data_IF_204336063245
#
_entry.id   IF_204336063245
#
_cell.length_a   1.000
_cell.length_b   1.000
_cell.length_c   1.000
_cell.angle_alpha   90.00
_cell.angle_beta   90.00
_cell.angle_gamma   90.00
#
_symmetry.space_group_name_H-M   'P 1'
#
loop_
_entity.id
_entity.type
_entity.pdbx_description
1 polymer ?
#
# COMPACT_ATOMS: atom_id res chain seq x y z
N UNK A 1 -4.48 -20.23 -7.74
CA UNK A 1 -4.37 -18.98 -8.02
C UNK A 1 -5.26 -17.92 -7.02
N UNK A 2 -4.20 -17.03 -6.16
CA UNK A 2 -5.38 -16.13 -5.43
C UNK A 2 -5.90 -14.94 -6.18
N UNK A 3 -7.38 -15.16 -6.54
CA UNK A 3 -8.24 -13.55 -7.10
C UNK A 3 -7.97 -12.51 -6.08
N UNK A 4 -6.85 -11.70 -6.50
CA UNK A 4 -6.82 -10.28 -5.87
C UNK A 4 -7.90 -9.13 -6.36
N UNK A 5 -8.84 -9.05 -5.29
CA UNK A 5 -9.70 -8.09 -5.26
C UNK A 5 -9.61 -6.86 -5.26
N UNK A 6 -9.01 -6.24 -6.91
CA UNK A 6 -8.15 -4.73 -6.45
C UNK A 6 -9.69 -4.42 -6.69
N UNK A 7 -9.26 -2.94 -6.05
CA UNK A 7 -10.51 -1.79 -6.03
C UNK A 7 -10.23 -0.56 -5.82
N UNK A 8 -10.69 0.31 -6.71
CA UNK A 8 -10.17 1.97 -7.01
C UNK A 8 -11.40 2.57 -6.45
N UNK A 9 -10.54 3.71 -5.84
CA UNK A 9 -11.12 4.47 -4.31
C UNK A 9 -10.84 6.13 -4.92
N UNK A 10 -11.78 6.22 -4.98
CA UNK A 10 -11.26 8.26 -5.02
C UNK A 10 -11.35 8.79 -3.65
N UNK A 11 -10.20 9.65 -4.01
CA UNK A 11 -9.55 10.14 -2.81
C UNK A 11 -10.44 11.85 -2.85
N UNK A 12 -10.20 12.54 -1.25
CA UNK A 12 -10.57 13.69 -1.42
C UNK A 12 -9.31 14.58 -1.58
N UNK A 13 -9.95 15.63 -1.73
CA UNK A 13 -9.23 17.16 -2.01
C UNK A 13 -7.91 17.33 -1.51
N UNK A 14 -7.83 17.15 -0.20
CA UNK A 14 -6.42 16.96 0.60
C UNK A 14 -5.89 16.10 0.21
N UNK A 15 -6.03 14.68 0.29
CA UNK A 15 -5.32 13.53 -0.17
C UNK A 15 -4.62 13.56 -1.81
N UNK A 16 -5.74 14.12 -2.12
CA UNK A 16 -5.38 14.79 -3.90
C UNK A 16 -4.39 15.68 -4.14
N UNK A 17 -4.02 16.62 -3.71
CA UNK A 17 -3.38 17.77 -3.34
C UNK A 17 -1.62 17.01 -2.77
N UNK A 18 -1.68 16.24 -1.93
CA UNK A 18 -0.58 15.63 -1.26
C UNK A 18 -0.30 14.35 -1.99
N UNK A 19 -0.98 13.91 -2.61
CA UNK A 19 -0.57 12.37 -3.55
C UNK A 19 0.23 12.83 -5.37
N UNK A 20 -0.95 13.98 -5.89
CA UNK A 20 -0.90 14.37 -6.75
C UNK A 20 -1.81 13.32 -8.10
N UNK A 21 -3.07 12.89 -6.91
CA UNK A 21 -3.57 11.39 -7.66
C UNK A 21 -4.69 12.15 -7.06
N UNK A 22 -5.97 11.59 -7.85
CA UNK A 22 -7.61 12.02 -7.78
C UNK A 22 -8.40 10.36 -7.40
N UNK A 23 -7.01 9.30 -7.54
CA UNK A 23 -7.61 7.94 -7.32
C UNK A 23 -6.36 6.91 -6.73
N UNK A 24 -6.99 6.18 -5.62
CA UNK A 24 -6.05 5.07 -5.25
C UNK A 24 -6.47 3.57 -5.67
N UNK A 25 -5.40 2.77 -5.37
CA UNK A 25 -5.69 1.27 -5.94
C UNK A 25 -5.45 0.65 -4.56
N UNK A 26 -6.59 -0.14 -4.13
CA UNK A 26 -6.17 -1.01 -3.21
C UNK A 26 -6.46 -2.78 -3.04
N UNK A 27 -5.51 -4.12 -3.08
CA UNK A 27 -5.66 -5.05 -3.07
C UNK A 27 -6.90 -5.96 -1.58
N UNK A 28 -8.03 -5.63 -1.66
CA UNK A 28 -9.06 -5.76 -0.63
C UNK A 28 -8.39 -7.03 0.12
N UNK A 29 -8.21 -7.74 -0.63
CA UNK A 29 -7.79 -9.33 -0.21
C UNK A 29 -7.08 -9.08 0.55
N UNK A 30 -5.78 -8.50 0.28
CA UNK A 30 -4.38 -8.48 1.16
C UNK A 30 -4.35 -7.36 1.94
N UNK A 31 -5.24 -6.43 2.18
CA UNK A 31 -5.84 -5.73 3.64
C UNK A 31 -6.70 -6.83 4.31
N UNK A 32 -7.36 -7.26 4.30
CA UNK A 32 -8.18 -8.15 4.89
C UNK A 32 -7.45 -9.21 5.73
N UNK A 33 -6.51 -10.00 5.12
CA UNK A 33 -5.23 -10.83 5.72
C UNK A 33 -4.52 -10.29 6.31
N UNK A 34 -3.77 -9.23 6.30
CA UNK A 34 -3.22 -8.58 6.98
C UNK A 34 -4.33 -8.51 8.77
N UNK A 35 -5.30 -8.56 8.88
CA UNK A 35 -5.72 -8.88 9.97
C UNK A 35 -7.49 -8.73 9.93
N UNK A 36 -7.26 -10.19 9.88
CA UNK A 36 -8.57 -11.37 9.72
C UNK A 36 -9.01 -11.12 11.12
N UNK A 37 -8.64 -11.02 12.10
CA UNK A 37 -9.51 -10.97 13.29
C UNK A 37 -10.00 -9.78 13.44
N UNK A 38 -10.06 -8.72 12.42
CA UNK A 38 -10.84 -7.31 12.79
C UNK A 38 -11.91 -6.65 11.46
N UNK A 39 -12.03 -7.44 10.55
CA UNK A 39 -12.85 -7.66 9.77
C UNK A 39 -13.59 -9.31 9.34
N UNK A 40 -14.95 -8.81 9.19
CA UNK A 40 -15.17 -10.04 8.51
C UNK A 40 -15.38 -10.38 7.18
N UNK A 41 -15.07 -9.37 6.86
CA UNK A 41 -15.06 -9.97 5.28
C UNK A 41 -14.61 -8.88 5.02
N UNK A 42 -14.60 -9.16 3.59
CA UNK A 42 -13.33 -8.12 2.57
C UNK A 42 -14.52 -6.49 1.83
N UNK A 43 -15.74 -6.37 2.40
CA UNK A 43 -16.62 -5.45 2.37
C UNK A 43 -16.66 -4.72 2.99
N UNK A 44 -16.12 -4.66 4.76
CA UNK A 44 -15.85 -4.56 5.63
C UNK A 44 -14.64 -3.45 5.63
N UNK A 45 -13.57 -3.77 4.73
CA UNK A 45 -12.42 -3.40 4.75
C UNK A 45 -12.59 -1.76 3.88
N UNK A 46 -13.26 -2.68 2.38
CA UNK A 46 -13.62 -1.43 1.23
C UNK A 46 -14.72 -0.24 2.48
N UNK A 47 -15.47 -0.31 3.26
CA UNK A 47 -16.43 0.63 3.85
C UNK A 47 -15.57 1.07 4.33
N UNK A 48 -14.74 0.62 5.39
CA UNK A 48 -14.10 1.40 6.08
C UNK A 48 -12.92 2.33 5.09
N UNK A 49 -12.28 2.18 4.17
CA UNK A 49 -11.79 2.78 3.48
C UNK A 49 -12.17 3.92 2.91
N UNK A 50 -13.07 3.77 2.40
CA UNK A 50 -14.52 4.71 1.93
C UNK A 50 -14.59 5.82 2.69
N UNK A 51 -14.93 5.55 4.08
CA UNK A 51 -15.49 5.94 5.14
C UNK A 51 -14.26 7.38 5.35
N UNK A 52 -12.95 6.52 5.89
CA UNK A 52 -11.77 7.82 5.98
C UNK A 52 -11.25 8.34 4.75
N UNK A 53 -11.15 7.87 3.32
CA UNK A 53 -10.22 8.38 2.39
C UNK A 53 -11.18 9.54 1.76
N UNK A 54 -12.60 9.64 1.92
CA UNK A 54 -13.80 10.42 1.29
C UNK A 54 -13.74 11.58 2.22
N UNK A 55 -13.47 11.83 3.58
CA UNK A 55 -13.35 12.78 4.64
C UNK A 55 -12.59 12.67 6.14
N UNK A 56 -11.34 12.51 5.51
CA UNK A 56 -10.56 11.88 7.13
C UNK A 56 -10.40 13.23 7.99
N UNK A 57 -10.51 13.08 9.35
CA UNK A 57 -10.67 14.14 10.20
C UNK A 57 -8.86 14.46 10.20
N UNK A 58 -7.28 13.89 10.34
CA UNK A 58 -6.22 14.01 9.99
C UNK A 58 -5.65 13.36 8.80
N UNK A 59 -4.74 14.11 8.28
CA UNK A 59 -3.86 13.26 7.62
C UNK A 59 -2.22 13.65 7.98
N UNK A 60 -1.14 12.72 8.11
CA UNK A 60 -0.13 12.80 8.77
C UNK A 60 0.70 11.70 7.61
N UNK A 61 1.91 12.25 7.63
CA UNK A 61 3.26 11.61 6.80
C UNK A 61 3.42 10.28 7.79
N UNK A 62 3.61 9.56 6.82
CA UNK A 62 3.85 8.06 8.16
C UNK A 62 5.12 8.28 8.91
N UNK A 63 5.26 8.06 9.84
CA UNK A 63 6.03 7.93 10.43
C UNK A 63 7.68 7.25 10.16
N UNK A 64 7.14 5.52 9.42
CA UNK A 64 8.24 5.51 9.00
C UNK A 64 7.99 5.08 7.39
N UNK A 65 7.96 6.18 6.35
CA UNK A 65 7.87 6.28 4.95
C UNK A 65 8.51 5.60 4.26
N UNK A 66 8.13 4.97 3.09
CA UNK A 66 8.80 3.88 2.16
C UNK A 66 9.20 4.86 0.92
N UNK A 67 8.32 6.12 1.13
CA UNK A 67 8.57 7.18 -0.25
C UNK A 67 8.15 8.22 0.73
N UNK A 68 8.38 9.30 0.33
CA UNK A 68 8.26 11.26 0.25
C UNK A 68 6.12 11.08 0.14
N UNK A 69 5.63 10.59 -0.49
CA UNK A 69 4.35 10.51 -0.45
C UNK A 69 3.66 9.43 -0.11
N UNK A 70 4.16 8.97 1.35
CA UNK A 70 3.55 8.15 2.32
C UNK A 70 2.38 8.74 3.26
N UNK A 71 1.41 8.91 3.24
CA UNK A 71 0.66 9.39 4.41
C UNK A 71 -0.33 8.15 5.21
N UNK A 72 -0.50 9.00 6.13
CA UNK A 72 -1.54 8.41 7.20
C UNK A 72 -2.54 8.99 6.97
N UNK A 73 -4.12 8.69 6.73
CA UNK A 73 -5.32 9.50 6.91
C UNK A 73 -6.05 8.45 7.74
N UNK A 74 -6.84 9.09 9.18
CA UNK A 74 -7.30 9.24 10.29
C UNK A 74 -8.84 9.76 10.42
N UNK A 75 -9.62 8.87 11.06
CA UNK A 75 -10.94 9.25 11.16
C UNK A 75 -11.50 8.60 11.96
N UNK A 76 -12.32 9.51 12.85
CA UNK A 76 -13.42 8.96 14.18
C UNK A 76 -14.09 8.39 13.45
N UNK A 77 -14.62 7.00 13.69
CA UNK A 77 -15.91 6.07 13.46
C UNK A 77 -16.64 6.22 14.68
N UNK A 78 -16.71 6.37 15.82
CA UNK A 78 -17.33 6.64 17.21
C UNK A 78 -16.28 6.98 17.80
N UNK A 79 -17.27 6.94 19.15
CA UNK A 79 -16.45 7.50 20.50
C UNK A 79 -15.53 6.66 21.27
N UNK A 80 -15.39 5.05 20.87
CA UNK A 80 -14.05 4.34 21.14
C UNK A 80 -13.23 3.85 19.94
N UNK A 81 -13.75 4.04 18.49
CA UNK A 81 -12.94 3.83 17.87
C UNK A 81 -12.34 4.57 16.42
N UNK A 82 -12.00 4.33 15.89
CA UNK A 82 -11.44 5.04 15.07
C UNK A 82 -10.34 4.11 13.54
N UNK A 83 -10.72 4.90 12.16
CA UNK A 83 -10.17 4.18 10.93
C UNK A 83 -9.10 4.65 10.44
N UNK A 84 -7.97 3.87 10.32
CA UNK A 84 -6.51 4.20 9.89
C UNK A 84 -6.30 3.70 8.26
N UNK A 85 -6.17 4.51 7.18
CA UNK A 85 -5.64 3.85 6.36
C UNK A 85 -4.31 4.90 5.23
N UNK A 86 -3.74 3.47 5.29
CA UNK A 86 -2.15 4.03 5.27
C UNK A 86 -2.36 4.06 3.35
N UNK A 87 -1.92 5.10 2.98
CA UNK A 87 -1.66 5.28 1.23
C UNK A 87 -0.56 6.16 0.86
N UNK A 88 0.43 5.28 -0.14
CA UNK A 88 1.33 5.54 -1.10
C UNK A 88 1.30 6.07 -2.28
N UNK A 89 1.85 7.10 -2.78
CA UNK A 89 2.32 6.95 -4.35
C UNK A 89 3.70 6.19 -4.37
N UNK A 90 3.39 5.45 -4.92
CA UNK A 90 4.28 4.58 -6.07
C UNK A 90 4.67 5.29 -7.59
N UNK A 91 5.60 5.19 -7.88
CA UNK A 91 5.66 5.68 -9.55
C UNK A 91 4.63 6.68 -10.38
N UNK A 92 3.67 5.83 -10.72
CA UNK A 92 2.65 6.63 -11.76
C UNK A 92 1.19 6.17 -10.24
N UNK A 93 1.24 5.66 -9.47
CA UNK A 93 0.02 4.91 -8.76
C UNK A 93 0.11 5.19 -7.55
N UNK A 94 -1.03 5.81 -6.87
CA UNK A 94 -1.39 5.76 -5.22
C UNK A 94 -2.14 4.52 -4.87
N UNK A 95 -1.34 4.16 -4.43
CA UNK A 95 -1.73 2.56 -3.42
C UNK A 95 -2.14 2.81 -2.17
N UNK A 96 -3.27 1.92 -1.73
CA UNK A 96 -3.81 1.96 -0.20
C UNK A 96 -2.86 0.48 0.23
N UNK A 97 -2.01 0.93 1.29
CA UNK A 97 -1.44 -0.80 1.21
C UNK A 97 -1.68 -0.99 2.90
N UNK A 98 -2.08 0.12 3.77
CA UNK A 98 -2.79 -0.55 4.84
C UNK A 98 -4.54 0.23 5.64
N UNK A 99 -5.24 -0.75 5.91
CA UNK A 99 -6.68 -0.25 6.66
C UNK A 99 -6.62 -0.92 7.98
N UNK A 100 -6.96 -0.48 8.82
CA UNK A 100 -7.34 -0.79 10.17
C UNK A 100 -8.31 0.12 11.01
N UNK A 101 -8.89 -0.57 12.15
CA UNK A 101 -9.74 0.19 13.12
C UNK A 101 -9.07 0.03 14.81
N UNK A 102 -8.49 1.25 14.81
CA UNK A 102 -7.97 1.24 16.26
C UNK A 102 -8.72 1.88 17.50
N UNK A 103 -8.46 2.08 18.35
CA UNK A 103 -8.65 3.00 19.44
C UNK A 103 -9.06 4.39 19.20
N UNK A 104 -10.06 5.39 19.76
CA UNK A 104 -10.03 6.87 19.56
C UNK A 104 -8.79 7.39 20.52
N UNK A 105 -8.28 6.61 20.83
CA UNK A 105 -6.95 7.48 21.61
C UNK A 105 -6.14 7.46 20.53
N UNK A 106 -6.14 6.79 19.63
CA UNK A 106 -4.94 6.57 18.77
C UNK A 106 -4.91 8.16 17.58
N UNK A 107 -6.20 8.47 17.58
CA UNK A 107 -6.44 9.28 16.64
C UNK A 107 -5.98 11.10 17.27
N UNK A 108 -6.03 11.14 18.37
CA UNK A 108 -5.35 12.10 18.93
C UNK A 108 -4.08 12.09 19.66
N UNK A 109 -3.13 10.94 19.34
CA UNK A 109 -1.70 10.84 19.26
C UNK A 109 -1.21 10.80 17.63
N UNK A 110 -2.04 10.75 16.57
CA UNK A 110 -1.84 11.52 15.36
C UNK A 110 -2.09 12.45 15.34
N UNK A 111 -2.78 13.33 15.83
CA UNK A 111 -2.64 15.07 16.20
C UNK A 111 -1.86 15.51 16.73
N UNK A 112 -0.94 15.29 17.45
CA UNK A 112 -0.09 15.62 17.88
C UNK A 112 1.23 15.37 16.78
N UNK A 113 1.27 14.61 16.11
CA UNK A 113 2.33 14.49 14.73
C UNK A 113 2.14 14.97 13.68
N UNK A 114 0.85 15.86 13.30
CA UNK A 114 0.54 17.00 12.60
C UNK A 114 1.20 18.34 12.42
N UNK A 115 2.20 18.30 13.54
CA UNK A 115 3.01 19.37 13.35
C UNK A 115 4.16 19.41 12.41
N UNK A 116 3.89 19.71 11.26
CA UNK A 116 4.30 20.03 9.84
C UNK A 116 4.57 21.67 10.05
N UNK A 117 5.06 22.49 10.73
CA UNK A 117 5.26 23.97 11.03
C UNK A 117 6.25 23.98 12.06
N UNK A 118 7.49 24.64 11.39
CA UNK A 118 8.66 25.15 11.86
C UNK A 118 9.72 24.33 11.96
N UNK A 119 11.18 24.51 11.73
CA UNK A 119 12.27 23.82 12.25
C UNK A 119 12.57 24.14 13.78
N UNK A 120 13.01 22.96 14.03
CA UNK A 120 13.70 23.08 15.41
C UNK A 120 13.94 20.99 15.12
N UNK A 121 15.20 21.15 14.77
CA UNK A 121 15.65 19.74 14.96
C UNK A 121 15.90 19.26 16.37
N UNK A 122 14.77 18.09 15.98
CA UNK A 122 14.13 17.69 17.69
C UNK A 122 14.97 16.10 17.35
N UNK A 123 16.19 15.90 17.65
CA UNK A 123 17.04 14.81 18.05
C UNK A 123 16.32 13.90 18.93
N UNK A 124 15.05 13.04 18.56
CA UNK A 124 14.46 12.22 19.05
C UNK A 124 15.63 10.89 19.44
N UNK A 125 16.15 11.37 20.58
CA UNK A 125 17.50 9.66 21.01
C UNK A 125 16.87 8.87 20.83
N UNK A 126 17.35 7.75 20.00
CA UNK A 126 17.43 6.65 19.87
C UNK A 126 17.29 5.96 21.39
N UNK A 127 16.29 4.76 21.66
CA UNK A 127 16.58 4.27 22.32
C UNK A 127 17.00 3.00 22.36
N UNK A 128 18.60 3.26 22.70
CA UNK A 128 19.52 1.88 22.38
C UNK A 128 18.98 1.30 23.89
N UNK A 129 18.60 -0.03 23.40
CA UNK A 129 18.47 -1.03 24.54
C UNK A 129 19.76 -1.30 24.76
N UNK A 130 19.76 -1.26 26.38
CA UNK A 130 20.48 -1.44 27.28
C UNK A 130 21.60 -2.56 27.19
N UNK A 131 22.96 -2.34 27.25
CA UNK A 131 24.06 -2.94 27.47
C UNK A 131 23.75 -4.20 28.70
N UNK A 132 23.93 -5.54 28.01
CA UNK A 132 24.19 -6.77 28.73
C UNK A 132 25.51 -6.57 29.06
N UNK A 133 25.87 -6.41 30.30
CA UNK A 133 27.20 -6.59 30.95
C UNK A 133 27.59 -7.82 31.36
N UNK A 134 28.55 -8.03 30.83
CA UNK A 134 29.13 -9.41 30.88
C UNK A 134 29.25 -10.10 32.20
N UNK A 135 28.65 -11.57 32.29
CA UNK A 135 29.28 -12.92 33.13
C UNK A 135 28.41 -13.40 33.25
N UNK A 136 28.06 -14.48 32.46
CA UNK A 136 27.60 -16.01 33.26
C UNK A 136 27.68 -17.22 32.11
N UNK A 137 29.12 -17.54 32.09
CA UNK A 137 29.96 -19.00 32.04
C UNK A 137 29.44 -19.76 30.98
N UNK A 138 30.16 -20.15 30.23
CA UNK A 138 30.75 -21.45 29.35
C UNK A 138 29.76 -22.80 30.52
N UNK A 139 29.32 -23.23 29.21
CA UNK A 139 29.95 -24.87 28.81
C UNK A 139 29.13 -25.15 27.38
N UNK A 140 30.22 -25.77 27.27
CA UNK A 140 30.32 -27.27 26.04
C UNK A 140 30.29 -26.57 24.72
N UNK A 141 31.22 -26.37 23.83
CA UNK A 141 32.52 -26.45 22.92
C UNK A 141 32.49 -28.19 22.60
N UNK A 142 31.10 -28.80 21.28
CA UNK A 142 32.19 -29.78 20.83
C UNK A 142 31.56 -29.58 19.47
N UNK A 143 31.96 -29.23 17.96
CA UNK A 143 32.34 -30.01 17.13
C UNK A 143 30.90 -30.68 16.41
N UNK A 144 30.58 -30.80 15.03
CA UNK A 144 31.22 -30.76 13.89
C UNK A 144 30.81 -30.63 12.93
N UNK A 145 31.27 -30.63 11.52
CA UNK A 145 30.71 -30.53 10.25
C UNK A 145 30.58 -29.17 9.52
N UNK A 146 31.46 -28.58 8.38
CA UNK A 146 31.59 -28.79 7.37
C UNK A 146 31.16 -28.97 6.59
N UNK A 147 29.78 -28.02 5.94
CA UNK A 147 28.93 -27.75 4.61
C UNK A 147 28.90 -26.49 4.08
N UNK A 148 29.78 -25.69 3.59
CA UNK A 148 29.17 -24.64 2.79
C UNK A 148 28.51 -24.92 1.54
N UNK A 149 27.41 -24.71 1.51
CA UNK A 149 26.92 -25.24 0.67
C UNK A 149 26.11 -24.20 -0.17
N UNK A 150 26.61 -23.45 -0.76
CA UNK A 150 26.27 -22.61 -2.32
C UNK A 150 25.30 -23.37 -2.96
N UNK A 151 24.17 -22.89 -3.09
CA UNK A 151 22.89 -23.44 -3.88
C UNK A 151 23.05 -22.49 -4.92
N UNK A 152 23.87 -22.64 -6.06
CA UNK A 152 23.58 -22.00 -7.47
C UNK A 152 22.27 -22.78 -8.27
N UNK A 153 21.55 -22.16 -8.72
CA UNK A 153 20.71 -22.00 -9.86
C UNK A 153 18.84 -21.99 -9.42
N UNK A 154 18.62 -21.36 -9.97
CA UNK A 154 16.73 -21.35 -10.57
C UNK A 154 16.73 -20.29 -11.45
N UNK A 155 17.24 -20.50 -12.58
CA UNK A 155 17.26 -19.97 -14.25
C UNK A 155 15.78 -20.36 -14.58
N UNK A 156 15.28 -21.25 -14.15
CA UNK A 156 14.10 -21.07 -14.56
C UNK A 156 12.70 -20.59 -14.28
N UNK A 157 13.05 -19.73 -13.34
CA UNK A 157 11.92 -18.55 -12.82
C UNK A 157 11.59 -17.46 -13.74
N UNK A 158 13.02 -17.01 -14.37
CA UNK A 158 12.99 -15.82 -15.40
C UNK A 158 12.32 -16.34 -17.10
N UNK A 159 12.39 -17.38 -17.10
CA UNK A 159 12.22 -17.48 -18.29
C UNK A 159 10.41 -17.75 -18.71
N UNK A 160 9.60 -18.13 -17.24
CA UNK A 160 7.72 -17.84 -17.17
C UNK A 160 7.15 -16.23 -17.14
N UNK A 161 8.64 -15.89 -16.39
CA UNK A 161 8.10 -14.21 -16.31
C UNK A 161 7.95 -13.48 -17.29
N UNK A 162 9.29 -13.39 -18.31
CA UNK A 162 9.12 -13.09 -19.96
C UNK A 162 8.04 -13.37 -20.35
N UNK A 163 7.75 -14.70 -20.43
CA UNK A 163 6.35 -15.19 -21.83
C UNK A 163 5.52 -14.88 -21.13
N UNK A 164 5.09 -14.54 -19.15
CA UNK A 164 3.66 -13.78 -19.19
C UNK A 164 4.02 -12.04 -19.31
N UNK A 165 4.77 -11.23 -19.45
CA UNK A 165 4.97 -10.24 -19.66
C UNK A 165 4.84 -10.07 -21.02
N UNK A 166 5.31 -10.50 -22.17
CA UNK A 166 5.68 -10.54 -23.79
C UNK A 166 3.54 -10.65 -23.66
N UNK A 167 3.02 -11.64 -23.71
CA UNK A 167 1.24 -12.07 -23.51
C UNK A 167 0.89 -11.00 -23.00
N UNK A 168 0.76 -10.46 -22.26
CA UNK A 168 0.20 -9.28 -21.86
C UNK A 168 0.28 -8.26 -22.31
N UNK A 169 1.82 -7.50 -22.91
CA UNK A 169 1.98 -6.56 -23.49
C UNK A 169 1.26 -7.28 -25.18
N UNK A 170 1.47 -8.41 -25.76
CA UNK A 170 0.40 -8.60 -26.93
C UNK A 170 -1.02 -8.04 -26.66
N UNK A 171 -1.34 -8.76 -25.32
CA UNK A 171 -3.30 -8.34 -25.32
C UNK A 171 -3.27 -6.91 -25.31
N UNK A 172 -2.24 -6.03 -24.37
CA UNK A 172 -2.77 -4.44 -24.77
C UNK A 172 -2.58 -3.97 -26.51
N UNK A 173 -1.75 -4.59 -26.75
CA UNK A 173 -1.52 -4.08 -28.40
C UNK A 173 -2.97 -4.43 -29.31
N UNK A 174 -3.48 -5.55 -29.08
CA UNK A 174 -4.95 -6.12 -29.58
C UNK A 174 -5.70 -5.12 -28.66
N UNK A 175 -6.04 -4.92 -27.94
CA UNK A 175 -7.37 -4.34 -27.24
C UNK A 175 -7.06 -2.45 -27.44
N UNK A 176 -5.73 -1.99 -28.01
CA UNK A 176 -5.65 -0.71 -28.52
C UNK A 176 -6.15 -0.54 -29.93
N UNK A 177 -5.22 -1.64 -30.85
CA UNK A 177 -5.54 -1.42 -31.93
C UNK A 177 -7.63 -2.04 -32.37
N UNK A 178 -8.09 -2.58 -31.49
CA UNK A 178 -9.80 -2.73 -31.05
C UNK A 178 -10.79 -1.78 -31.57
N UNK A 179 -10.09 -0.62 -30.66
CA UNK A 179 -10.29 0.41 -29.85
C UNK A 179 -10.36 1.58 -31.62
N UNK A 180 -9.05 1.63 -31.88
CA UNK A 180 -8.78 2.32 -32.96
C UNK A 180 -9.58 2.34 -33.93
N UNK A 181 -9.91 0.65 -34.36
CA UNK A 181 -10.76 0.38 -35.71
C UNK A 181 -12.47 0.87 -35.16
N UNK A 182 -12.67 0.74 -34.15
CA UNK A 182 -13.72 1.19 -33.54
C UNK A 182 -14.20 2.41 -33.60
N UNK A 183 -13.18 3.22 -33.41
CA UNK A 183 -13.32 4.89 -33.42
C UNK A 183 -13.36 5.18 -35.18
N UNK A 184 -12.80 4.22 -35.73
CA UNK A 184 -13.05 4.46 -37.52
C UNK A 184 -13.70 3.93 -38.24
N UNK A 185 -14.75 3.20 -37.70
CA UNK A 185 -15.63 2.66 -37.97
C UNK A 185 -17.26 3.45 -37.81
N UNK A 186 -16.70 3.99 -36.71
CA UNK A 186 -18.05 4.74 -35.60
C UNK A 186 -17.81 6.09 -36.91
N UNK A 187 -16.57 6.50 -37.10
CA UNK A 187 -16.59 8.05 -38.04
C UNK A 187 -16.89 7.86 -39.37
N UNK A 188 -16.52 6.37 -40.34
CA UNK A 188 -16.89 5.97 -41.42
C UNK A 188 -18.47 6.38 -42.15
N UNK A 189 -19.21 5.76 -40.82
CA UNK A 189 -20.46 5.60 -40.70
C UNK A 189 -21.70 6.87 -40.96
N UNK A 190 -20.77 7.36 -40.87
CA UNK A 190 -21.44 9.25 -40.53
C UNK A 190 -21.42 10.44 -41.90
N UNK A 191 -21.07 9.45 -42.73
CA UNK A 191 -20.32 9.80 -43.77
C UNK A 191 -21.13 9.64 -44.92
N UNK A 192 -21.80 8.69 -44.67
CA UNK A 192 -22.81 8.04 -46.22
C UNK A 192 -24.36 8.56 -45.63
N UNK A 193 -24.56 9.44 -44.97
CA UNK A 193 -26.25 9.86 -44.68
C UNK A 193 -25.96 10.96 -45.29
N UNK A 194 -26.18 11.06 -46.65
CA UNK A 194 -26.65 12.19 -47.60
C UNK A 194 -27.92 11.63 -48.35
#
# INVERSE_FOLDING_TARGET
>A
MSEKSLEIFKLCEKLTELLQDKEAIADLELLFKRHPEMFKDKKQVKELIDKVISKPDIIIKNPSPRSERDYIAGKKLSDEKMGEVGIRKDENISKIFHANEKRLKNLKSMAKKEVLVDGRDAHTSYTQAQSLDGRLVQKNISSTNENILTNSKNESQAKSREQELDEFRAKLKEVSKKIKDNEKTKNLNKDIEI
#
